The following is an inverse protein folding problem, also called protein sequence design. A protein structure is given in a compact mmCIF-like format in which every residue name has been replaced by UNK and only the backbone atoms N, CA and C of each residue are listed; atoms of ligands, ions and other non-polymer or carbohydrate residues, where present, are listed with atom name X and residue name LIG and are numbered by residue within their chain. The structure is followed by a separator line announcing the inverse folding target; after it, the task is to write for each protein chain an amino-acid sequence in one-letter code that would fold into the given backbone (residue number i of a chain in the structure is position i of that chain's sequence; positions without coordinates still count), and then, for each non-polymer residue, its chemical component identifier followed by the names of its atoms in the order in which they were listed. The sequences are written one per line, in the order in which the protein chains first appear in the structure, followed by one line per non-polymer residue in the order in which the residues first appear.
data_IF_231703944245
#
_entry.id   IF_231703944245
#
_cell.length_a   1.000
_cell.length_b   1.000
_cell.length_c   1.000
_cell.angle_alpha   90.00
_cell.angle_beta   90.00
_cell.angle_gamma   90.00
#
_symmetry.space_group_name_H-M   'P 1'
#
loop_
_entity.id
_entity.type
_entity.pdbx_description
1 polymer ?
#
# COMPACT_ATOMS: atom_id res chain seq x y z
N UNK A 1 16.17 -16.35 -24.98
CA UNK A 1 17.84 -16.72 -24.65
C UNK A 1 17.61 -17.96 -23.69
N UNK A 2 18.52 -19.55 -23.78
CA UNK A 2 18.78 -20.37 -23.04
C UNK A 2 17.46 -20.91 -22.93
N UNK A 3 16.44 -21.30 -24.01
CA UNK A 3 15.35 -22.22 -23.97
C UNK A 3 14.17 -22.01 -22.95
N UNK A 4 14.37 -21.37 -22.03
CA UNK A 4 13.32 -20.65 -21.40
C UNK A 4 11.63 -20.53 -21.86
N UNK A 5 10.42 -21.16 -21.75
CA UNK A 5 9.69 -20.90 -22.29
C UNK A 5 9.18 -19.74 -21.18
N UNK A 6 8.47 -18.94 -22.52
CA UNK A 6 7.31 -17.74 -21.42
C UNK A 6 6.45 -18.36 -20.18
N UNK A 7 5.61 -19.51 -20.04
CA UNK A 7 5.66 -19.44 -18.75
C UNK A 7 6.55 -19.85 -17.86
N UNK A 8 7.65 -20.24 -17.87
CA UNK A 8 8.74 -20.51 -17.04
C UNK A 8 9.45 -19.52 -16.86
N UNK A 9 9.21 -18.30 -17.81
CA UNK A 9 9.90 -16.94 -17.28
C UNK A 9 8.83 -16.16 -16.31
N UNK A 10 8.00 -16.67 -16.75
CA UNK A 10 6.97 -15.42 -15.87
C UNK A 10 6.96 -15.83 -14.19
N UNK A 11 7.16 -17.87 -14.01
CA UNK A 11 6.85 -18.28 -12.90
C UNK A 11 8.33 -17.73 -12.11
N UNK A 12 9.18 -17.51 -12.94
CA UNK A 12 11.19 -17.15 -12.37
C UNK A 12 10.56 -15.47 -12.02
N UNK A 13 10.22 -14.46 -12.79
CA UNK A 13 9.80 -13.11 -12.37
C UNK A 13 8.53 -13.10 -10.96
N UNK A 14 7.72 -13.71 -11.07
CA UNK A 14 6.70 -14.11 -9.77
C UNK A 14 7.48 -14.30 -8.57
N UNK A 15 8.28 -15.76 -8.47
CA UNK A 15 9.39 -16.43 -7.43
C UNK A 15 9.87 -15.20 -6.77
N UNK A 16 10.72 -14.23 -8.28
CA UNK A 16 11.51 -13.17 -7.23
C UNK A 16 10.64 -12.06 -7.33
N UNK A 17 9.69 -11.47 -7.78
CA UNK A 17 9.16 -10.52 -7.19
C UNK A 17 8.31 -10.92 -5.54
N UNK A 18 7.66 -12.01 -5.35
CA UNK A 18 7.26 -12.37 -4.59
C UNK A 18 8.40 -12.23 -3.34
N UNK A 19 9.49 -12.80 -3.55
CA UNK A 19 11.19 -13.22 -2.51
C UNK A 19 11.09 -11.50 -2.01
N UNK A 20 11.38 -10.38 -2.87
CA UNK A 20 11.66 -9.13 -2.82
C UNK A 20 10.20 -8.30 -2.52
N UNK A 21 9.29 -9.05 -2.17
CA UNK A 21 8.09 -8.75 -1.67
C UNK A 21 8.44 -8.95 0.27
N UNK A 22 8.80 -10.22 0.52
CA UNK A 22 8.62 -10.97 1.71
C UNK A 22 9.80 -9.97 2.23
N UNK A 23 11.55 -10.23 1.34
CA UNK A 23 12.41 -9.27 2.08
C UNK A 23 12.25 -7.74 2.42
N UNK A 24 11.43 -6.87 1.80
CA UNK A 24 10.62 -5.76 2.14
C UNK A 24 9.94 -5.97 3.25
N UNK A 25 8.58 -7.05 3.54
CA UNK A 25 8.24 -6.88 4.55
C UNK A 25 8.57 -7.24 5.55
N UNK A 26 9.63 -7.42 5.96
CA UNK A 26 10.55 -8.25 6.86
C UNK A 26 11.49 -6.82 7.13
N UNK A 27 12.77 -6.15 6.45
CA UNK A 27 12.50 -4.72 6.63
C UNK A 27 11.85 -3.92 7.13
N UNK A 28 10.55 -4.09 6.84
CA UNK A 28 9.77 -3.20 7.56
C UNK A 28 9.22 -3.41 9.01
N UNK A 29 8.77 -4.84 8.95
CA UNK A 29 8.29 -5.03 10.30
C UNK A 29 9.23 -5.66 11.59
N UNK A 30 10.39 -5.81 10.87
CA UNK A 30 11.41 -6.31 12.01
C UNK A 30 12.74 -5.41 12.06
N UNK A 31 13.15 -4.77 11.30
CA UNK A 31 13.82 -3.45 11.53
C UNK A 31 13.31 -1.74 11.43
N UNK A 32 12.50 -1.33 10.39
CA UNK A 32 12.33 -0.19 10.45
C UNK A 32 11.23 0.51 11.47
N UNK A 33 9.96 -0.31 11.26
CA UNK A 33 8.80 -0.12 12.22
C UNK A 33 9.30 0.12 13.79
N UNK A 34 10.30 -1.18 14.10
CA UNK A 34 10.82 -1.30 15.50
C UNK A 34 11.50 -0.06 16.42
N UNK A 35 12.71 0.08 14.96
CA UNK A 35 13.49 1.81 15.16
C UNK A 35 12.73 2.90 15.34
N UNK A 36 11.95 3.00 14.57
CA UNK A 36 10.84 4.27 14.42
C UNK A 36 10.25 4.49 16.12
N UNK A 37 10.03 3.42 16.34
CA UNK A 37 9.05 3.24 17.40
C UNK A 37 9.94 4.12 18.85
N UNK A 38 11.28 3.61 18.68
CA UNK A 38 12.36 3.86 19.54
C UNK A 38 12.19 4.67 19.42
N UNK A 39 12.13 5.72 18.21
CA UNK A 39 12.23 7.03 18.12
C UNK A 39 10.81 7.92 18.62
N UNK A 40 9.87 7.30 19.20
CA UNK A 40 8.67 8.11 19.32
C UNK A 40 7.71 8.16 18.08
N UNK A 41 8.05 7.13 16.52
CA UNK A 41 7.69 7.23 16.11
C UNK A 41 6.27 5.69 15.43
N UNK A 42 4.95 5.74 15.69
CA UNK A 42 4.63 5.03 16.10
C UNK A 42 3.43 4.73 14.80
N UNK A 43 4.52 3.52 13.51
CA UNK A 43 2.83 3.35 12.21
C UNK A 43 1.65 2.77 12.85
N UNK A 44 1.21 3.09 13.21
CA UNK A 44 -0.21 1.74 13.64
C UNK A 44 -0.90 1.03 12.47
N UNK A 45 -1.34 -0.20 12.89
CA UNK A 45 -2.47 -1.12 12.26
C UNK A 45 -3.68 -1.00 12.69
N UNK A 46 -4.20 -0.82 11.68
CA UNK A 46 -5.98 -0.42 11.65
C UNK A 46 -5.99 -1.31 13.20
N UNK A 47 -5.81 -2.38 13.39
CA UNK A 47 -6.50 -2.93 14.86
C UNK A 47 -5.69 -2.65 15.99
N UNK A 48 -4.37 -1.92 15.85
CA UNK A 48 -4.23 -0.55 16.89
C UNK A 48 -5.00 0.50 17.19
N UNK A 49 -5.72 0.73 16.68
CA UNK A 49 -6.60 1.76 16.95
C UNK A 49 -7.43 1.63 17.82
N UNK A 50 -7.27 2.39 18.68
CA UNK A 50 -8.49 3.31 19.52
C UNK A 50 -9.83 3.62 19.37
N UNK A 51 -10.74 3.88 20.22
CA UNK A 51 -11.95 4.43 19.75
C UNK A 51 -11.41 6.19 19.50
N UNK A 52 -10.92 6.56 20.52
CA UNK A 52 -10.19 8.09 20.20
C UNK A 52 -9.36 8.17 19.12
N UNK A 53 -8.29 7.07 18.81
CA UNK A 53 -7.88 7.33 17.19
C UNK A 53 -8.88 7.51 16.06
N UNK A 54 -9.65 6.46 16.26
CA UNK A 54 -10.64 5.92 14.97
C UNK A 54 -11.78 7.42 14.77
N UNK A 55 -11.83 8.61 15.92
CA UNK A 55 -12.38 9.28 16.46
C UNK A 55 -12.00 10.89 15.79
N UNK A 56 -10.78 10.86 15.84
CA UNK A 56 -10.14 11.40 15.26
C UNK A 56 -9.82 11.61 13.78
N UNK A 57 -9.26 10.01 13.76
CA UNK A 57 -9.20 10.02 12.22
C UNK A 57 -10.71 10.55 11.00
N UNK A 58 -11.66 9.90 12.10
CA UNK A 58 -12.73 10.02 11.28
C UNK A 58 -13.52 11.25 10.73
N UNK A 59 -13.30 12.37 11.96
CA UNK A 59 -13.17 13.91 12.02
C UNK A 59 -12.00 14.38 11.19
N UNK A 60 -10.73 14.08 11.10
CA UNK A 60 -10.04 14.49 10.07
C UNK A 60 -10.30 13.86 8.41
N UNK A 61 -10.25 13.16 8.41
CA UNK A 61 -10.95 12.62 7.14
C UNK A 61 -11.96 13.74 6.32
N UNK A 62 -13.16 13.71 6.99
CA UNK A 62 -14.09 14.28 6.66
C UNK A 62 -13.92 15.89 6.30
N UNK A 63 -12.78 16.33 7.08
CA UNK A 63 -12.52 18.23 7.22
C UNK A 63 -11.40 18.24 6.07
N UNK A 64 -11.02 17.18 6.40
CA UNK A 64 -9.19 17.63 5.60
C UNK A 64 -8.97 16.96 3.96
N UNK A 65 -9.44 15.46 4.01
CA UNK A 65 -9.35 14.52 2.73
C UNK A 65 -10.38 14.86 2.35
N UNK A 66 -11.65 14.21 2.51
CA UNK A 66 -12.40 13.80 1.47
C UNK A 66 -12.94 15.17 0.84
N UNK A 67 -13.46 16.76 1.09
CA UNK A 67 -13.26 17.75 0.28
C UNK A 67 -12.11 17.64 -1.03
N UNK A 68 -11.04 16.92 -0.60
CA UNK A 68 -10.30 17.14 -2.05
C UNK A 68 -10.15 15.52 -3.16
N UNK A 69 -11.06 14.83 -2.34
CA UNK A 69 -11.28 13.76 -3.26
C UNK A 69 -12.24 13.58 -4.25
N UNK A 70 -12.04 13.84 -5.39
CA UNK A 70 -12.39 13.36 -6.83
C UNK A 70 -12.99 12.26 -7.43
N UNK A 71 -14.06 12.01 -7.08
CA UNK A 71 -14.98 10.68 -7.92
C UNK A 71 -14.49 10.73 -9.31
N UNK A 72 -13.31 9.69 -9.65
CA UNK A 72 -13.18 8.94 -11.09
C UNK A 72 -14.38 7.53 -10.77
N UNK A 73 -15.53 8.13 -12.39
CA UNK A 73 -16.38 7.27 -12.87
C UNK A 73 -15.48 6.07 -13.99
N UNK A 74 -15.83 4.85 -14.09
CA UNK A 74 -15.21 4.00 -14.72
C UNK A 74 -16.44 3.92 -16.32
N UNK A 75 -16.05 4.65 -17.37
CA UNK A 75 -16.84 5.00 -18.03
C UNK A 75 -16.87 3.23 -19.44
N UNK A 76 -17.58 2.93 -20.04
CA UNK A 76 -17.16 1.84 -20.70
C UNK A 76 -16.24 2.62 -22.45
N UNK A 77 -16.65 3.86 -22.54
CA UNK A 77 -16.35 4.81 -23.34
C UNK A 77 -14.66 5.12 -23.24
N UNK A 78 -14.00 4.93 -21.78
CA UNK A 78 -13.05 5.25 -21.42
C UNK A 78 -12.64 4.22 -20.10
N UNK A 79 -11.73 3.49 -20.92
CA UNK A 79 -12.05 2.22 -20.09
C UNK A 79 -10.65 2.22 -18.60
N UNK A 80 -10.01 3.19 -18.70
CA UNK A 80 -9.31 3.59 -17.78
C UNK A 80 -9.42 5.23 -17.16
N UNK A 81 -9.94 5.24 -16.14
CA UNK A 81 -9.87 6.13 -15.16
C UNK A 81 -8.94 7.32 -15.76
N UNK A 82 -8.96 8.73 -16.55
CA UNK A 82 -7.62 9.53 -16.05
C UNK A 82 -7.53 10.04 -15.00
N UNK A 83 -6.42 10.25 -14.50
CA UNK A 83 -6.25 11.09 -13.59
C UNK A 83 -4.87 12.45 -13.57
N UNK A 84 -5.74 13.16 -13.60
CA UNK A 84 -5.59 14.22 -13.60
C UNK A 84 -4.20 14.65 -12.30
N UNK A 85 -3.07 14.93 -13.02
CA UNK A 85 -2.03 15.92 -11.60
C UNK A 85 -2.51 17.57 -11.13
#
# INVERSE_FOLDING_TARGET
LGGQTVPEQARRIRARAAQMRRDQASCWNDQLRPELAKHGVRILEPEEYTDRIRQFLTLFFRAEIYPLLTPLAFDPGHPFPLISN
#
